data_IF_673153927485
#
_entry.id   IF_673153927485
#
_cell.length_a   1.000
_cell.length_b   1.000
_cell.length_c   1.000
_cell.angle_alpha   90.00
_cell.angle_beta   90.00
_cell.angle_gamma   90.00
#
_symmetry.space_group_name_H-M   'P 1'
#
loop_
_entity.id
_entity.type
_entity.pdbx_description
1 polymer ?
#
# COMPACT_ATOMS: atom_id res chain seq x y z
N UNK A 1 8.93 15.76 36.95
CA UNK A 1 9.96 15.33 36.21
C UNK A 1 11.45 15.22 35.75
N UNK A 2 11.83 13.87 35.71
CA UNK A 2 13.21 14.09 35.92
C UNK A 2 14.10 14.71 34.34
N UNK A 3 14.87 15.24 34.92
CA UNK A 3 15.72 16.07 34.08
C UNK A 3 16.57 15.86 32.93
N UNK A 4 16.13 15.09 31.94
CA UNK A 4 16.68 14.63 30.47
C UNK A 4 17.07 16.07 30.08
N UNK A 5 17.89 15.71 29.46
CA UNK A 5 18.83 16.85 28.65
C UNK A 5 19.24 16.05 27.00
N UNK A 6 18.08 16.73 26.02
CA UNK A 6 18.12 15.75 25.25
C UNK A 6 19.28 16.83 24.03
N UNK A 7 20.31 15.94 23.85
CA UNK A 7 21.33 16.63 23.05
C UNK A 7 21.25 15.57 21.51
N UNK A 8 21.54 16.88 20.47
CA UNK A 8 21.39 17.02 19.15
C UNK A 8 22.74 16.86 18.67
N UNK A 9 23.96 16.02 18.12
CA UNK A 9 24.82 16.40 17.02
C UNK A 9 24.66 16.30 16.06
N UNK A 10 24.22 17.33 14.96
CA UNK A 10 24.60 16.55 13.60
C UNK A 10 25.31 16.07 12.60
N UNK A 11 26.97 16.08 13.50
CA UNK A 11 28.06 15.83 12.88
C UNK A 11 28.10 14.27 13.65
N UNK A 12 27.13 13.72 14.15
CA UNK A 12 27.01 12.22 14.72
C UNK A 12 26.84 11.29 13.35
N UNK A 13 27.57 11.17 12.49
CA UNK A 13 27.48 10.12 11.21
C UNK A 13 26.88 8.87 12.07
N UNK A 14 25.77 8.02 12.43
CA UNK A 14 25.39 6.38 12.00
C UNK A 14 25.65 5.99 11.22
N UNK A 15 26.76 5.14 10.84
CA UNK A 15 26.47 4.26 9.63
C UNK A 15 25.39 3.17 9.52
N UNK A 16 24.28 4.06 8.65
CA UNK A 16 23.39 3.14 8.94
C UNK A 16 23.78 1.78 7.69
N UNK A 17 24.20 0.57 8.35
CA UNK A 17 24.07 -0.75 7.50
C UNK A 17 22.19 -0.82 7.51
N UNK A 18 22.27 -0.90 6.25
CA UNK A 18 20.48 -0.94 5.61
C UNK A 18 20.64 -2.56 6.03
N UNK A 19 19.93 -2.81 6.58
CA UNK A 19 19.73 -4.08 7.02
C UNK A 19 18.93 -4.93 5.83
N UNK A 20 20.03 -6.14 5.67
CA UNK A 20 19.54 -7.41 4.29
C UNK A 20 18.38 -7.52 4.54
N UNK A 21 17.39 -7.15 3.52
CA UNK A 21 15.86 -7.41 3.15
C UNK A 21 15.78 -8.59 2.55
N UNK A 22 15.30 -9.04 3.14
CA UNK A 22 14.83 -11.43 2.86
C UNK A 22 13.72 -11.03 2.15
N UNK A 23 12.79 -9.57 1.83
CA UNK A 23 12.01 -9.50 1.13
C UNK A 23 11.80 -9.63 -0.35
N UNK A 24 11.27 -10.30 -1.33
CA UNK A 24 10.92 -10.92 -2.43
C UNK A 24 10.82 -9.49 -3.01
N UNK A 25 10.79 -8.02 -2.63
CA UNK A 25 10.74 -6.69 -3.12
C UNK A 25 12.45 -6.34 -3.42
N UNK A 26 12.87 -6.68 -4.12
CA UNK A 26 14.05 -6.15 -4.95
C UNK A 26 13.52 -4.92 -6.04
N UNK A 27 13.63 -3.91 -4.93
CA UNK A 27 13.55 -2.32 -5.98
C UNK A 27 13.66 -2.62 -7.85
N UNK A 28 13.29 -2.49 -8.20
CA UNK A 28 12.72 -2.15 -9.49
C UNK A 28 13.03 -2.97 -10.75
N UNK A 29 13.28 -4.60 -10.94
CA UNK A 29 12.81 -5.15 -12.28
C UNK A 29 11.98 -6.12 -12.38
N UNK A 30 10.84 -6.27 -11.48
CA UNK A 30 9.74 -7.68 -11.39
C UNK A 30 8.63 -7.16 -10.38
N UNK A 31 7.47 -7.62 -11.16
CA UNK A 31 6.60 -7.36 -10.42
C UNK A 31 6.44 -7.85 -9.53
N UNK A 32 5.86 -8.02 -8.19
CA UNK A 32 5.69 -8.54 -7.38
C UNK A 32 4.31 -8.70 -6.52
N UNK A 33 3.63 -9.41 -6.69
CA UNK A 33 2.16 -9.87 -6.08
C UNK A 33 2.07 -9.47 -4.59
N UNK A 34 3.16 -10.34 -3.69
CA UNK A 34 2.92 -9.62 -2.44
C UNK A 34 3.27 -8.78 -2.23
N UNK A 35 3.74 -8.00 -2.41
CA UNK A 35 4.46 -6.06 -1.96
C UNK A 35 2.99 -5.79 -2.86
N UNK A 36 2.64 -5.70 -3.48
CA UNK A 36 1.27 -5.19 -4.08
C UNK A 36 0.29 -5.35 -3.36
N UNK A 37 -0.06 -6.92 -2.50
CA UNK A 37 -1.34 -7.21 -2.11
C UNK A 37 -1.00 -5.93 -0.38
N UNK A 38 0.37 -6.20 0.30
CA UNK A 38 0.65 -5.58 1.40
C UNK A 38 0.71 -4.10 0.85
N UNK A 39 1.43 -3.50 0.36
CA UNK A 39 0.91 -2.03 -0.04
C UNK A 39 -0.77 -1.63 -0.48
N UNK A 40 -1.69 -2.73 -0.67
CA UNK A 40 -2.78 -1.85 -0.91
C UNK A 40 -3.99 -2.39 -0.04
N UNK A 41 -3.69 -3.42 1.14
CA UNK A 41 -3.23 -3.38 2.74
C UNK A 41 -3.21 -2.18 3.24
N UNK A 42 -2.43 -1.86 3.11
CA UNK A 42 -1.80 -0.90 4.01
C UNK A 42 -2.71 0.50 4.07
N UNK A 43 -2.45 0.66 2.64
CA UNK A 43 -3.73 1.72 2.09
C UNK A 43 -4.64 1.55 3.14
N UNK A 44 -6.09 0.67 2.51
CA UNK A 44 -6.95 0.15 2.88
C UNK A 44 -6.82 0.49 4.15
N UNK A 45 -6.33 -0.02 4.72
CA UNK A 45 -6.80 0.19 6.50
C UNK A 45 -6.51 1.72 7.19
N UNK A 46 -5.39 2.04 6.33
CA UNK A 46 -4.87 3.35 6.95
C UNK A 46 -6.04 4.82 6.83
N UNK A 47 -6.89 4.39 5.46
CA UNK A 47 -7.79 5.70 5.40
C UNK A 47 -8.76 4.84 5.46
N UNK A 48 -9.22 3.73 5.96
CA UNK A 48 -10.39 3.64 6.23
C UNK A 48 -10.32 4.30 7.74
N UNK A 49 -9.43 4.27 8.81
CA UNK A 49 -8.93 4.44 9.93
C UNK A 49 -9.55 6.21 10.14
N UNK A 50 -8.72 7.09 9.09
CA UNK A 50 -8.62 8.42 9.24
C UNK A 50 -9.78 8.97 8.64
N UNK A 51 -10.65 8.53 7.66
CA UNK A 51 -11.45 9.02 6.60
C UNK A 51 -13.28 9.14 7.68
N UNK A 52 -13.94 10.08 7.30
CA UNK A 52 -15.22 9.64 7.85
C UNK A 52 -16.13 9.00 7.00
N UNK A 53 -17.69 8.77 7.50
CA UNK A 53 -17.97 7.94 6.48
C UNK A 53 -18.37 7.82 5.43
N UNK A 54 -18.63 8.86 4.61
CA UNK A 54 -18.58 9.57 3.40
C UNK A 54 -17.43 9.33 2.27
N UNK A 55 -16.40 9.38 3.26
CA UNK A 55 -14.85 9.60 2.29
C UNK A 55 -14.52 8.27 2.41
N UNK A 56 -15.11 7.24 3.01
CA UNK A 56 -14.76 5.56 3.09
C UNK A 56 -15.23 5.27 1.93
N UNK A 57 -16.45 5.53 1.47
CA UNK A 57 -17.31 4.85 0.49
C UNK A 57 -16.85 5.30 -0.49
N UNK A 58 -16.65 6.98 -0.90
CA UNK A 58 -16.11 7.57 -1.85
C UNK A 58 -14.85 6.64 -2.08
N UNK A 59 -14.20 6.43 -1.54
CA UNK A 59 -12.51 6.07 -1.56
C UNK A 59 -12.84 4.10 -1.98
N UNK A 60 -13.77 3.45 -1.54
CA UNK A 60 -13.81 2.03 -1.96
C UNK A 60 -14.22 2.60 -3.30
N UNK A 61 -15.40 3.36 -3.69
CA UNK A 61 -15.82 3.24 -4.88
C UNK A 61 -14.57 3.82 -6.15
N UNK A 62 -13.73 4.53 -5.45
CA UNK A 62 -12.87 5.16 -6.35
C UNK A 62 -11.92 4.67 -6.68
N UNK A 63 -11.33 3.74 -5.48
CA UNK A 63 -10.08 2.79 -5.78
C UNK A 63 -10.54 1.46 -6.34
N UNK A 64 -11.62 1.00 -6.17
CA UNK A 64 -12.14 -0.28 -7.08
C UNK A 64 -12.26 0.20 -8.74
N UNK A 65 -13.22 0.87 -8.83
CA UNK A 65 -13.56 1.40 -10.43
C UNK A 65 -12.05 2.15 -10.83
N UNK A 66 -11.18 3.00 -10.42
CA UNK A 66 -10.40 4.03 -11.33
C UNK A 66 -9.26 3.21 -10.51
N UNK A 67 -8.63 3.24 -9.09
CA UNK A 67 -7.46 3.27 -8.51
C UNK A 67 -6.13 4.18 -9.07
N UNK A 68 -5.36 3.60 -8.97
CA UNK A 68 -3.94 4.32 -9.04
C UNK A 68 -3.33 3.25 -10.25
N UNK A 69 -2.53 4.08 -11.20
CA UNK A 69 -1.51 3.48 -11.97
C UNK A 69 -0.50 2.03 -11.36
N UNK A 70 -0.38 2.57 -10.19
CA UNK A 70 0.43 0.98 -9.12
C UNK A 70 -0.37 0.39 -8.50
N UNK A 71 -1.43 1.01 -8.22
CA UNK A 71 -2.52 -0.17 -7.54
C UNK A 71 -3.97 0.27 -8.74
N UNK A 72 -3.95 -0.30 -9.52
CA UNK A 72 -5.24 -0.34 -10.04
C UNK A 72 -6.31 -0.72 -10.08
N UNK A 73 -7.93 0.34 -10.03
CA UNK A 73 -8.59 0.00 -10.27
C UNK A 73 -9.17 -0.38 -11.81
N UNK A 74 -10.07 -1.06 -12.13
CA UNK A 74 -10.50 -1.21 -13.12
C UNK A 74 -10.65 -0.76 -14.27
N UNK A 75 -10.37 0.15 -14.52
CA UNK A 75 -10.41 1.43 -15.58
C UNK A 75 -8.84 1.27 -15.74
N UNK A 76 -8.35 1.54 -14.81
CA UNK A 76 -6.66 2.19 -15.07
C UNK A 76 -6.44 -0.03 -15.75
N UNK A 77 -6.81 -0.94 -15.31
CA UNK A 77 -6.34 -1.59 -15.51
C UNK A 77 -6.48 -2.29 -17.28
N UNK A 78 -7.52 -1.86 -17.52
CA UNK A 78 -8.11 -1.80 -19.22
C UNK A 78 -6.97 -0.85 -19.75
N UNK A 79 -7.22 0.28 -19.51
CA UNK A 79 -5.75 1.63 -19.80
C UNK A 79 -4.52 0.64 -20.23
N UNK A 80 -4.65 -0.30 -19.12
CA UNK A 80 -3.06 -0.85 -19.01
C UNK A 80 -2.96 -2.05 -20.35
N UNK A 81 -3.74 -3.39 -20.10
CA UNK A 81 -4.44 -4.35 -21.00
C UNK A 81 -3.76 -4.15 -22.13
N UNK A 82 -3.66 -3.51 -22.77
CA UNK A 82 -2.68 -3.54 -24.51
C UNK A 82 -1.61 -2.86 -24.35
N UNK A 83 -1.06 -3.09 -23.63
CA UNK A 83 0.51 -2.70 -23.23
C UNK A 83 0.73 -4.06 -22.44
N UNK A 84 0.44 -4.20 -21.70
CA UNK A 84 1.06 -5.17 -20.40
C UNK A 84 0.18 -7.05 -20.45
N UNK A 85 -1.14 -6.86 -21.12
CA UNK A 85 -1.62 -7.95 -21.17
C UNK A 85 -2.28 -8.44 -19.91
N UNK A 86 -2.02 -9.61 -19.92
CA UNK A 86 -2.21 -10.52 -18.27
C UNK A 86 -1.73 -9.97 -17.26
N UNK A 87 -0.50 -9.14 -17.26
CA UNK A 87 0.14 -8.62 -16.24
C UNK A 87 -0.70 -7.35 -15.64
N UNK A 88 -1.08 -6.82 -16.56
CA UNK A 88 -2.02 -6.02 -15.69
C UNK A 88 -3.32 -6.63 -14.84
N UNK A 89 -3.99 -8.07 -15.92
CA UNK A 89 -5.00 -8.18 -14.94
C UNK A 89 -4.87 -8.80 -13.85
N UNK A 90 -3.25 -9.69 -13.49
CA UNK A 90 -2.49 -9.47 -12.38
C UNK A 90 -2.45 -8.69 -11.03
N UNK A 91 -1.81 -7.43 -11.90
CA UNK A 91 -1.95 -5.89 -10.68
C UNK A 91 -3.34 -5.53 -10.60
N UNK A 92 -4.22 -5.66 -11.28
CA UNK A 92 -5.53 -5.64 -10.86
C UNK A 92 -6.16 -6.57 -9.66
N UNK A 93 -5.42 -8.09 -10.00
CA UNK A 93 -6.04 -8.93 -8.93
C UNK A 93 -5.54 -8.93 -7.38
N UNK A 94 -4.36 -8.53 -7.67
CA UNK A 94 -3.39 -7.95 -6.42
C UNK A 94 -3.69 -6.91 -5.63
N UNK A 95 -4.42 -5.70 -6.44
CA UNK A 95 -4.77 -4.54 -5.67
C UNK A 95 -6.21 -5.09 -5.06
N UNK A 96 -7.06 -5.25 -5.54
CA UNK A 96 -8.38 -5.89 -5.14
C UNK A 96 -8.23 -7.11 -3.72
N UNK A 97 -7.78 -7.84 -4.10
CA UNK A 97 -6.97 -8.60 -2.78
C UNK A 97 -6.50 -7.69 -1.96
N UNK A 98 -5.48 -7.16 -2.08
CA UNK A 98 -5.33 -6.27 -0.95
C UNK A 98 -6.19 -5.35 -0.53
N UNK A 99 -7.26 -4.86 -1.02
CA UNK A 99 -7.82 -3.80 -0.73
C UNK A 99 -9.37 -4.86 0.63
N UNK A 100 -10.04 -5.90 -0.33
CA UNK A 100 -10.28 -6.85 0.87
C UNK A 100 -9.80 -7.15 1.81
N UNK A 101 -8.56 -7.92 1.78
CA UNK A 101 -7.82 -7.92 3.26
C UNK A 101 -7.79 -7.22 4.19
N UNK A 102 -7.52 -5.54 3.60
CA UNK A 102 -7.49 -4.41 4.23
C UNK A 102 -8.80 -4.20 5.46
N UNK A 103 -9.78 -4.32 4.31
CA UNK A 103 -11.05 -4.19 4.72
C UNK A 103 -11.51 -5.28 5.62
N UNK A 104 -11.67 -6.06 5.58
CA UNK A 104 -11.42 -7.66 6.55
C UNK A 104 -11.07 -7.06 8.10
N UNK A 105 -9.94 -6.82 8.05
CA UNK A 105 -8.77 -6.61 8.73
C UNK A 105 -9.53 -4.99 9.80
N UNK A 106 -9.29 -4.06 8.88
CA UNK A 106 -10.18 -2.98 9.79
C UNK A 106 -11.61 -3.15 10.18
N UNK A 107 -12.85 -4.16 9.84
CA UNK A 107 -13.53 -4.58 10.48
C UNK A 107 -13.56 -5.40 11.44
N UNK A 108 -12.32 -6.13 11.67
CA UNK A 108 -11.94 -6.70 12.98
C UNK A 108 -11.86 -6.37 14.22
N UNK A 109 -10.93 -4.71 13.50
CA UNK A 109 -10.74 -4.14 14.50
C UNK A 109 -11.84 -2.58 15.22
N UNK A 110 -13.20 -2.57 14.27
CA UNK A 110 -14.42 -2.46 15.01
C UNK A 110 -15.23 -3.20 15.52
N UNK A 111 -14.96 -4.40 15.80
CA UNK A 111 -15.92 -5.12 16.35
C UNK A 111 -14.75 -5.68 17.76
#
# INVERSE_FOLDING_TARGET
>A
KAGWKLIYDPGVAVDHYPAQRFDEDQRGIVFSDTALINAAHNETIVLLDYFPILQRIIFIVWSTLVGTQIKPGFLQCLRSFPKEGLLAGQKWLASLRGRWQGWLSWKKCLG
#
